data_IF_092165243609
#
_entry.id   IF_092165243609
#
_cell.length_a   1.000
_cell.length_b   1.000
_cell.length_c   1.000
_cell.angle_alpha   90.00
_cell.angle_beta   90.00
_cell.angle_gamma   90.00
#
_symmetry.space_group_name_H-M   'P 1'
#
loop_
_entity.id
_entity.type
_entity.pdbx_description
1 polymer ?
#
# COMPACT_ATOMS: atom_id res chain seq x y z
N UNK A 1 -40.21 -7.59 -3.42
CA UNK A 1 -40.28 -8.11 -4.99
C UNK A 1 -38.84 -7.31 -5.69
N UNK A 2 -38.10 -7.98 -5.67
CA UNK A 2 -36.70 -7.77 -5.81
C UNK A 2 -37.03 -7.46 -7.57
N UNK A 3 -37.05 -6.37 -8.27
CA UNK A 3 -36.97 -6.19 -9.35
C UNK A 3 -35.66 -6.63 -10.32
N UNK A 4 -35.96 -7.41 -11.26
CA UNK A 4 -34.90 -7.83 -12.11
C UNK A 4 -34.59 -6.74 -13.09
N UNK A 5 -33.53 -5.98 -12.75
CA UNK A 5 -33.02 -5.21 -14.08
C UNK A 5 -32.47 -6.23 -15.35
N UNK A 6 -33.20 -5.51 -16.33
CA UNK A 6 -32.46 -6.25 -17.54
C UNK A 6 -31.24 -6.13 -17.61
N UNK A 7 -30.72 -7.24 -18.31
CA UNK A 7 -29.03 -7.28 -18.46
C UNK A 7 -28.87 -7.45 -19.78
N UNK A 8 -28.03 -6.52 -20.99
CA UNK A 8 -27.83 -6.41 -21.99
C UNK A 8 -26.19 -6.77 -21.99
N UNK A 9 -26.16 -7.97 -22.59
CA UNK A 9 -25.05 -8.27 -23.23
C UNK A 9 -24.46 -8.18 -24.55
N UNK A 10 -23.46 -6.87 -24.88
CA UNK A 10 -22.40 -7.25 -26.18
C UNK A 10 -21.70 -8.39 -26.74
N UNK A 11 -21.79 -9.27 -27.77
CA UNK A 11 -21.28 -9.93 -28.30
C UNK A 11 -19.78 -9.26 -28.78
N UNK A 12 -18.96 -9.48 -28.41
CA UNK A 12 -17.53 -9.32 -28.75
C UNK A 12 -17.03 -10.42 -29.65
N UNK A 13 -16.48 -10.26 -31.22
CA UNK A 13 -15.52 -10.94 -31.47
C UNK A 13 -14.33 -11.02 -31.31
N UNK A 14 -13.66 -12.39 -30.27
CA UNK A 14 -12.45 -12.34 -30.27
C UNK A 14 -12.19 -13.51 -30.30
N UNK A 15 -10.67 -13.69 -30.77
CA UNK A 15 -10.05 -15.41 -30.71
C UNK A 15 -9.38 -15.39 -29.49
N UNK A 16 -9.35 -16.74 -28.74
CA UNK A 16 -8.33 -16.97 -27.54
C UNK A 16 -7.51 -18.18 -28.11
N UNK A 17 -6.36 -18.29 -27.71
CA UNK A 17 -5.12 -19.28 -27.66
C UNK A 17 -5.03 -19.35 -26.23
N UNK A 18 -4.86 -20.76 -25.66
CA UNK A 18 -4.42 -21.17 -24.53
C UNK A 18 -2.95 -22.04 -24.58
N UNK A 19 -1.93 -22.01 -23.98
CA UNK A 19 -0.62 -22.54 -23.70
C UNK A 19 -1.17 -24.30 -23.93
N UNK A 20 -0.76 -25.02 -23.97
CA UNK A 20 -1.00 -26.40 -24.47
C UNK A 20 -0.22 -27.41 -22.58
N UNK A 21 0.91 -26.43 -21.95
CA UNK A 21 1.32 -26.88 -20.70
C UNK A 21 1.20 -25.68 -19.54
N UNK A 22 1.19 -25.63 -18.34
CA UNK A 22 1.79 -24.66 -17.59
C UNK A 22 2.94 -23.91 -17.73
N UNK A 23 3.03 -22.58 -18.13
CA UNK A 23 4.25 -21.73 -17.92
C UNK A 23 4.70 -21.80 -16.59
N UNK A 24 5.81 -22.10 -16.36
CA UNK A 24 7.05 -21.86 -15.08
C UNK A 24 7.35 -20.54 -14.72
N UNK A 25 7.73 -20.17 -16.24
CA UNK A 25 8.34 -18.75 -15.86
C UNK A 25 7.50 -17.69 -17.19
N UNK A 26 6.15 -17.39 -16.81
CA UNK A 26 5.23 -16.80 -17.51
C UNK A 26 6.01 -15.07 -17.51
N UNK A 27 6.75 -14.86 -16.79
CA UNK A 27 7.51 -13.57 -17.49
C UNK A 27 8.36 -13.31 -18.66
N UNK A 28 9.13 -14.44 -18.89
CA UNK A 28 9.74 -15.27 -19.99
C UNK A 28 8.72 -15.57 -21.43
N UNK A 29 8.06 -15.74 -21.10
CA UNK A 29 6.85 -16.55 -22.22
C UNK A 29 5.96 -15.10 -22.47
N UNK A 30 5.66 -14.01 -21.92
CA UNK A 30 5.39 -12.98 -22.16
C UNK A 30 6.15 -11.99 -23.09
N UNK A 31 7.64 -12.30 -23.00
CA UNK A 31 8.53 -11.51 -23.44
C UNK A 31 8.65 -12.11 -25.01
N UNK A 32 8.71 -13.75 -24.94
CA UNK A 32 8.56 -14.20 -26.53
C UNK A 32 7.49 -14.06 -27.11
N UNK A 33 6.27 -14.20 -26.98
CA UNK A 33 5.24 -13.84 -27.09
C UNK A 33 4.54 -12.99 -27.87
N UNK A 34 4.95 -11.43 -26.82
CA UNK A 34 5.77 -10.34 -27.51
C UNK A 34 6.40 -10.46 -29.00
N UNK A 35 7.43 -10.96 -29.16
CA UNK A 35 8.11 -11.01 -30.06
C UNK A 35 8.01 -11.53 -30.98
N UNK A 36 7.13 -12.80 -30.70
CA UNK A 36 6.61 -13.72 -31.94
C UNK A 36 5.52 -12.80 -32.85
N UNK A 37 4.76 -12.22 -32.23
CA UNK A 37 3.63 -11.47 -32.38
C UNK A 37 4.10 -10.30 -33.32
N UNK A 38 5.07 -9.77 -32.72
CA UNK A 38 5.38 -8.36 -33.13
C UNK A 38 6.13 -8.94 -34.95
N UNK A 39 6.53 -9.85 -34.97
CA UNK A 39 7.16 -10.45 -36.05
C UNK A 39 6.46 -11.34 -37.28
N UNK A 40 5.48 -12.15 -36.55
CA UNK A 40 4.70 -12.67 -37.72
C UNK A 40 3.05 -12.33 -37.51
N UNK A 41 2.73 -11.37 -36.76
CA UNK A 41 1.32 -11.13 -36.96
C UNK A 41 0.87 -9.62 -37.45
N UNK A 42 -0.50 -9.10 -38.03
CA UNK A 42 -0.65 -7.67 -38.79
C UNK A 42 -0.63 -7.30 -37.64
N UNK A 43 -0.39 -5.90 -38.58
CA UNK A 43 -0.22 -4.33 -37.77
C UNK A 43 -1.20 -4.45 -36.24
N UNK A 44 -1.35 -3.65 -35.12
CA UNK A 44 -2.28 -3.55 -34.06
C UNK A 44 -1.06 -3.69 -33.09
N UNK A 45 -1.34 -3.26 -32.22
CA UNK A 45 -0.47 -3.26 -30.72
C UNK A 45 -0.86 -4.27 -29.47
N UNK A 46 0.28 -4.42 -28.65
CA UNK A 46 0.20 -5.40 -28.01
C UNK A 46 0.29 -4.73 -26.45
N UNK A 47 -1.67 -5.38 -25.68
CA UNK A 47 -1.34 -5.34 -24.18
C UNK A 47 -0.67 -6.28 -23.50
N UNK A 48 0.46 -6.34 -22.78
CA UNK A 48 0.55 -7.36 -21.66
C UNK A 48 0.29 -7.18 -20.28
N UNK A 49 -0.16 -7.95 -19.73
CA UNK A 49 -0.66 -7.83 -17.84
C UNK A 49 0.28 -8.69 -17.05
N UNK A 50 1.24 -7.86 -16.26
CA UNK A 50 1.96 -8.14 -15.25
C UNK A 50 1.57 -7.89 -13.91
N UNK A 51 2.07 -8.43 -12.98
CA UNK A 51 1.30 -8.40 -12.01
C UNK A 51 2.27 -6.75 -10.73
N UNK A 52 3.15 -6.45 -11.50
CA UNK A 52 4.06 -5.46 -10.68
C UNK A 52 4.79 -4.33 -11.06
N UNK A 53 5.35 -3.32 -10.81
CA UNK A 53 6.36 -2.81 -11.71
C UNK A 53 7.37 -2.99 -11.84
N UNK A 54 8.13 -4.15 -10.53
CA UNK A 54 9.58 -5.12 -11.27
C UNK A 54 9.38 -5.99 -12.45
N UNK A 55 8.35 -6.66 -12.13
CA UNK A 55 8.41 -7.78 -13.04
C UNK A 55 7.72 -6.37 -14.86
N UNK A 56 7.32 -5.75 -14.65
CA UNK A 56 6.84 -4.55 -16.01
C UNK A 56 8.41 -3.98 -16.37
N UNK A 57 8.94 -3.08 -15.47
CA UNK A 57 10.20 -2.91 -15.65
C UNK A 57 11.27 -3.95 -16.57
N UNK A 58 11.36 -5.25 -15.65
CA UNK A 58 12.25 -6.53 -16.17
C UNK A 58 11.93 -6.68 -17.49
N UNK A 59 10.69 -7.02 -17.71
CA UNK A 59 10.07 -7.20 -19.06
C UNK A 59 10.20 -6.13 -20.05
N UNK A 60 9.70 -5.31 -19.82
CA UNK A 60 10.51 -3.89 -20.33
C UNK A 60 11.91 -3.69 -20.88
N UNK A 61 12.85 -4.10 -20.23
CA UNK A 61 14.56 -3.93 -20.08
C UNK A 61 14.86 -5.13 -21.25
N UNK A 62 13.98 -6.89 -21.28
CA UNK A 62 14.44 -7.20 -21.83
C UNK A 62 14.19 -7.81 -23.15
N UNK A 63 12.54 -7.31 -23.31
CA UNK A 63 12.33 -6.31 -25.04
C UNK A 63 12.95 -5.67 -25.81
N UNK A 64 13.13 -4.70 -25.04
CA UNK A 64 14.31 -3.44 -25.51
C UNK A 64 15.64 -4.45 -26.18
N UNK A 65 15.88 -5.19 -24.75
CA UNK A 65 17.54 -5.92 -25.09
C UNK A 65 17.49 -6.70 -26.31
N UNK A 66 16.22 -7.46 -26.69
CA UNK A 66 15.67 -8.71 -27.69
C UNK A 66 15.65 -7.86 -28.94
N UNK A 67 14.92 -6.55 -29.03
CA UNK A 67 14.51 -5.69 -30.21
C UNK A 67 16.13 -5.33 -31.05
N UNK A 68 16.87 -4.70 -30.11
CA UNK A 68 18.07 -4.08 -30.50
C UNK A 68 19.34 -4.98 -31.01
N UNK A 69 19.03 -6.84 -30.26
CA UNK A 69 19.34 -7.30 -30.97
C UNK A 69 19.73 -8.53 -32.37
N UNK A 70 17.97 -8.26 -32.72
CA UNK A 70 17.45 -8.51 -33.79
C UNK A 70 17.81 -7.60 -34.75
N UNK A 71 18.06 -6.18 -34.55
CA UNK A 71 18.97 -4.95 -35.58
C UNK A 71 17.50 -4.49 -35.99
N UNK A 72 18.12 -4.33 -37.51
CA UNK A 72 17.15 -4.11 -38.40
C UNK A 72 16.51 -5.19 -39.04
N UNK A 73 16.28 -6.58 -38.74
CA UNK A 73 15.52 -7.57 -39.55
C UNK A 73 13.76 -7.72 -38.91
N UNK A 74 13.73 -7.23 -37.54
CA UNK A 74 12.25 -6.24 -36.99
C UNK A 74 12.19 -4.94 -37.26
N UNK A 75 10.76 -4.54 -37.29
CA UNK A 75 10.32 -2.87 -36.85
C UNK A 75 10.64 -2.49 -36.09
N UNK A 76 10.45 -1.23 -35.57
CA UNK A 76 10.65 -0.94 -34.58
C UNK A 76 9.38 -0.75 -33.59
N UNK A 77 9.76 -1.25 -32.40
CA UNK A 77 9.00 -1.63 -30.93
C UNK A 77 9.22 -0.88 -29.89
N UNK A 78 7.94 0.02 -29.73
CA UNK A 78 7.92 1.16 -28.71
C UNK A 78 7.59 0.69 -27.71
N UNK A 79 7.94 0.26 -26.74
CA UNK A 79 7.42 -0.32 -25.15
C UNK A 79 7.13 0.22 -24.12
N UNK A 80 6.74 0.58 -23.61
CA UNK A 80 5.91 1.40 -22.97
C UNK A 80 4.95 0.99 -21.32
N UNK A 81 5.45 0.72 -20.21
CA UNK A 81 5.23 1.12 -19.10
C UNK A 81 3.99 1.73 -18.74
N UNK A 82 2.74 0.53 -17.76
CA UNK A 82 1.93 1.16 -16.84
C UNK A 82 1.47 0.76 -15.96
N UNK A 83 1.72 1.64 -14.57
CA UNK A 83 1.61 0.68 -13.12
C UNK A 83 1.09 2.19 -12.32
N UNK A 84 0.44 2.30 -11.28
CA UNK A 84 0.20 3.09 -10.25
C UNK A 84 0.74 4.06 -9.85
N UNK A 85 2.03 3.86 -9.43
CA UNK A 85 3.20 4.67 -9.36
C UNK A 85 3.86 5.48 -10.19
N UNK A 86 3.81 5.33 -11.67
CA UNK A 86 4.23 5.81 -12.71
C UNK A 86 4.17 7.23 -12.75
N UNK A 87 5.11 8.58 -13.27
CA UNK A 87 4.56 9.75 -13.26
C UNK A 87 4.20 9.70 -14.66
N UNK A 88 3.34 10.66 -14.33
CA UNK A 88 2.02 10.85 -15.22
C UNK A 88 2.47 11.55 -16.72
N UNK A 89 3.67 12.01 -16.57
CA UNK A 89 3.97 12.37 -17.85
C UNK A 89 4.25 11.38 -18.56
N UNK A 90 4.70 10.05 -18.26
CA UNK A 90 5.22 8.67 -18.40
C UNK A 90 4.11 7.94 -18.78
N UNK A 91 2.89 8.01 -18.11
CA UNK A 91 1.51 7.61 -18.05
C UNK A 91 0.87 7.91 -19.27
N UNK A 92 1.32 9.52 -19.79
CA UNK A 92 0.07 9.97 -20.64
C UNK A 92 1.11 9.18 -22.44
N UNK A 93 2.25 8.91 -22.01
CA UNK A 93 2.93 8.00 -23.29
C UNK A 93 2.22 7.28 -24.44
N UNK A 94 1.85 6.31 -23.43
CA UNK A 94 0.87 5.28 -23.48
C UNK A 94 -0.26 5.56 -24.54
N UNK A 95 -0.81 6.92 -24.20
CA UNK A 95 -2.24 6.85 -25.43
C UNK A 95 -1.60 7.72 -26.69
N UNK A 96 -0.53 8.04 -27.10
CA UNK A 96 0.44 8.23 -28.38
C UNK A 96 -0.08 7.34 -29.28
N UNK A 97 -0.16 8.02 -30.08
CA UNK A 97 -0.54 6.68 -31.83
C UNK A 97 0.94 6.31 -31.94
N UNK A 98 0.84 4.68 -32.18
CA UNK A 98 1.56 4.25 -32.88
C UNK A 98 2.47 4.95 -34.65
N UNK A 99 3.81 5.30 -33.94
CA UNK A 99 4.49 5.58 -35.51
C UNK A 99 3.96 4.66 -36.33
N UNK A 100 4.30 5.14 -37.74
CA UNK A 100 3.44 4.13 -38.79
C UNK A 100 5.06 3.41 -39.20
N UNK A 101 5.11 1.88 -39.52
CA UNK A 101 5.74 1.17 -39.39
C UNK A 101 6.92 0.35 -38.38
N UNK A 102 5.80 0.53 -37.22
CA UNK A 102 6.17 0.27 -35.77
C UNK A 102 4.99 -0.31 -35.42
N UNK A 103 5.25 -0.89 -33.84
CA UNK A 103 4.39 -1.68 -33.06
C UNK A 103 4.47 -0.95 -31.88
N UNK A 104 3.37 -0.50 -31.05
CA UNK A 104 3.42 -0.32 -29.98
C UNK A 104 2.65 -1.59 -28.55
N UNK A 105 3.93 -1.42 -27.61
CA UNK A 105 3.87 -2.61 -26.68
C UNK A 105 3.37 -1.89 -25.11
N UNK A 106 2.44 -2.07 -24.93
CA UNK A 106 1.85 -1.52 -23.52
C UNK A 106 1.89 -3.10 -22.28
N UNK A 107 3.19 -2.65 -21.56
CA UNK A 107 3.07 -4.01 -20.35
C UNK A 107 2.56 -3.14 -19.36
N UNK A 108 1.27 -4.03 -18.56
CA UNK A 108 0.65 -3.10 -17.57
C UNK A 108 -0.07 -3.62 -16.30
N UNK A 109 -0.22 -3.31 -15.35
CA UNK A 109 -0.89 -4.22 -14.27
C UNK A 109 -2.47 -4.19 -13.91
N UNK A 110 -3.50 -4.35 -13.88
CA UNK A 110 -4.77 -4.68 -13.72
C UNK A 110 -5.50 -3.26 -14.17
N UNK A 111 -4.72 -2.32 -14.05
CA UNK A 111 -5.16 -0.58 -14.00
C UNK A 111 -5.49 -0.82 -15.85
N UNK A 112 -4.90 -1.34 -16.57
CA UNK A 112 -5.46 -1.58 -17.94
C UNK A 112 -6.50 -2.61 -18.05
N UNK A 113 -7.00 -3.51 -17.24
CA UNK A 113 -8.61 -4.13 -17.23
C UNK A 113 -9.53 -3.71 -17.10
N UNK A 114 -9.56 -2.47 -16.38
CA UNK A 114 -10.67 -1.85 -15.88
C UNK A 114 -11.16 -0.48 -16.75
N UNK A 115 -9.70 0.18 -16.21
CA UNK A 115 -10.05 1.77 -16.05
C UNK A 115 -9.16 2.67 -17.11
N UNK A 116 -8.45 2.00 -18.00
CA UNK A 116 -8.12 3.14 -19.26
C UNK A 116 -8.27 2.03 -20.54
N UNK A 117 -8.53 3.09 -21.30
CA UNK A 117 -8.56 3.03 -23.15
C UNK A 117 -7.56 3.29 -23.06
N UNK A 118 -6.90 2.49 -24.41
CA UNK A 118 -5.79 2.62 -25.00
C UNK A 118 -5.94 2.11 -26.44
N UNK A 119 -6.33 3.31 -26.93
CA UNK A 119 -6.73 2.68 -28.77
C UNK A 119 -5.00 2.04 -29.67
N UNK A 120 -5.96 0.92 -30.47
CA UNK A 120 -4.88 0.27 -31.23
C UNK A 120 -4.36 -0.75 -30.73
N UNK A 121 -5.35 -1.45 -29.75
CA UNK A 121 -4.34 -2.62 -28.60
C UNK A 121 -5.81 -4.01 -29.91
N UNK A 122 -4.93 -4.66 -30.29
CA UNK A 122 -5.50 -6.01 -31.30
C UNK A 122 -4.91 -7.11 -30.31
N UNK A 123 -3.77 -7.52 -29.95
CA UNK A 123 -3.16 -8.34 -29.43
C UNK A 123 -3.11 -7.88 -27.77
N UNK A 124 -3.32 -9.04 -27.46
CA UNK A 124 -3.52 -9.30 -25.46
C UNK A 124 -2.78 -10.74 -25.01
N UNK A 125 -1.85 -10.26 -23.85
CA UNK A 125 -1.19 -11.46 -23.63
C UNK A 125 -1.39 -11.76 -22.64
N UNK A 126 -1.78 -12.70 -21.76
CA UNK A 126 -2.74 -12.62 -20.39
C UNK A 126 -1.89 -13.70 -19.68
N UNK A 127 -0.90 -13.47 -18.67
CA UNK A 127 -0.23 -14.88 -17.76
C UNK A 127 -1.54 -15.07 -16.87
N UNK A 128 -2.68 -14.58 -16.78
CA UNK A 128 -3.44 -15.02 -15.17
C UNK A 128 -3.01 -14.73 -14.15
N UNK A 129 -2.29 -13.61 -13.95
CA UNK A 129 -1.60 -13.11 -12.74
C UNK A 129 -2.54 -12.09 -12.08
N UNK A 130 -2.31 -11.39 -10.54
CA UNK A 130 -2.67 -10.42 -10.26
C UNK A 130 -1.73 -10.05 -8.65
N UNK A 131 -1.70 -8.93 -8.72
CA UNK A 131 -1.75 -8.51 -7.10
C UNK A 131 -3.07 -8.38 -6.33
N UNK A 132 -3.03 -8.86 -5.39
CA UNK A 132 -4.54 -8.78 -4.63
C UNK A 132 -3.67 -8.77 -3.41
N UNK A 133 -4.81 -7.40 -2.78
CA UNK A 133 -4.47 -6.99 -0.90
C UNK A 133 -5.23 -7.99 -0.50
N UNK A 134 -4.05 -8.98 0.68
CA UNK A 134 -4.70 -9.59 1.46
C UNK A 134 -4.52 -9.34 2.88
N UNK A 135 -5.40 -8.95 4.02
CA UNK A 135 -5.42 -8.35 5.32
C UNK A 135 -5.95 -10.27 5.88
N UNK A 136 -4.85 -9.87 7.16
CA UNK A 136 -5.09 -10.54 8.05
C UNK A 136 -5.62 -9.76 9.84
N UNK A 137 -6.50 -9.75 9.89
CA UNK A 137 -6.78 -9.49 11.03
C UNK A 137 -6.46 -9.22 12.50
N UNK A 138 -5.72 -10.81 12.44
CA UNK A 138 -5.51 -11.03 13.84
C UNK A 138 -3.94 -10.78 13.97
N UNK A 139 -2.71 -10.41 13.20
CA UNK A 139 -1.81 -9.85 12.98
C UNK A 139 -1.84 -7.94 12.84
N UNK A 140 -2.82 -7.57 12.32
CA UNK A 140 -3.02 -6.58 11.58
C UNK A 140 -2.26 -5.98 10.66
N UNK A 141 -1.82 -7.41 9.68
CA UNK A 141 -0.53 -7.12 8.47
C UNK A 141 -1.30 -6.94 7.28
N UNK A 142 -0.99 -6.19 6.47
CA UNK A 142 -1.64 -6.08 4.89
C UNK A 142 -0.22 -6.18 4.19
N UNK A 143 -0.96 -7.47 3.12
CA UNK A 143 0.47 -7.81 2.28
C UNK A 143 -0.51 -7.70 0.72
N UNK A 144 0.59 -7.86 -0.29
CA UNK A 144 0.08 -8.08 -1.70
C UNK A 144 0.67 -8.99 -1.96
N UNK A 145 -0.12 -9.98 -2.47
CA UNK A 145 0.20 -11.41 -2.94
C UNK A 145 -0.18 -11.48 -4.53
N UNK A 146 0.61 -11.73 -5.12
CA UNK A 146 0.72 -12.47 -6.14
C UNK A 146 -0.58 -13.74 -6.48
N UNK A 147 -1.31 -13.64 -7.32
CA UNK A 147 -3.01 -14.51 -7.10
C UNK A 147 -3.25 -15.03 -8.47
N UNK A 148 -3.71 -16.51 -8.83
CA UNK A 148 -4.29 -16.69 -10.00
C UNK A 148 -5.38 -15.07 -9.88
N UNK A 149 -5.69 -14.56 -11.24
CA UNK A 149 -6.82 -13.93 -11.59
C UNK A 149 -8.19 -14.60 -11.38
N UNK A 150 -9.38 -13.83 -11.68
CA UNK A 150 -10.62 -14.53 -11.65
C UNK A 150 -10.84 -14.54 -13.21
N UNK A 151 -11.66 -15.76 -13.61
CA UNK A 151 -12.31 -15.82 -14.79
C UNK A 151 -12.96 -14.72 -15.40
N UNK A 152 -13.70 -14.43 -14.63
CA UNK A 152 -14.26 -12.37 -14.83
C UNK A 152 -12.94 -11.61 -15.05
N UNK A 153 -11.83 -11.34 -14.43
CA UNK A 153 -11.19 -11.13 -14.89
C UNK A 153 -10.06 -11.11 -16.27
N UNK A 154 -9.91 -12.65 -16.58
CA UNK A 154 -9.34 -12.72 -17.81
C UNK A 154 -10.17 -12.84 -18.78
N UNK A 155 -11.47 -12.58 -18.37
CA UNK A 155 -12.22 -12.23 -19.68
C UNK A 155 -12.74 -10.81 -19.81
N UNK A 156 -12.86 -9.82 -18.93
CA UNK A 156 -12.08 -8.33 -19.26
C UNK A 156 -10.86 -8.06 -20.37
N UNK A 157 -9.73 -8.79 -18.98
CA UNK A 157 -8.73 -8.80 -20.16
C UNK A 157 -8.25 -9.12 -21.28
N UNK A 158 -8.81 -10.29 -22.05
CA UNK A 158 -9.37 -10.38 -23.24
C UNK A 158 -10.29 -9.51 -24.12
N UNK A 159 -10.86 -8.87 -22.84
CA UNK A 159 -11.73 -7.55 -23.89
C UNK A 159 -11.09 -6.51 -24.70
N UNK A 160 -10.04 -6.54 -24.08
CA UNK A 160 -9.14 -5.13 -24.61
C UNK A 160 -9.05 -5.65 -26.02
N UNK A 161 -8.42 -6.71 -26.29
CA UNK A 161 -8.42 -7.11 -27.38
C UNK A 161 -9.60 -7.10 -28.70
N UNK A 162 -10.38 -6.97 -27.82
CA UNK A 162 -11.62 -6.45 -28.96
C UNK A 162 -12.31 -5.56 -29.62
N UNK A 163 -12.18 -4.18 -29.27
CA UNK A 163 -12.16 -2.77 -29.45
C UNK A 163 -12.49 -1.80 -30.46
N UNK A 164 -11.37 -2.41 -31.49
CA UNK A 164 -11.50 -1.43 -32.45
C UNK A 164 -11.55 -2.52 -33.90
N UNK A 165 -10.85 -4.14 -33.69
CA UNK A 165 -11.38 -5.01 -34.85
C UNK A 165 -11.24 -6.05 -33.83
N UNK A 166 -11.23 -7.17 -34.74
CA UNK A 166 -11.25 -9.01 -34.35
C UNK A 166 -9.70 -8.49 -33.74
N UNK A 167 -9.53 -8.95 -32.56
CA UNK A 167 -8.71 -9.20 -32.02
C UNK A 167 -8.33 -10.54 -31.14
N UNK A 168 -6.75 -10.68 -31.19
CA UNK A 168 -6.54 -12.42 -30.34
C UNK A 168 -5.68 -11.66 -28.81
N UNK A 169 -6.33 -13.01 -28.36
CA UNK A 169 -5.52 -13.08 -26.81
C UNK A 169 -4.85 -14.04 -26.38
N UNK A 170 -3.70 -14.34 -25.93
CA UNK A 170 -2.93 -15.15 -25.86
C UNK A 170 -2.77 -15.41 -24.24
N UNK A 171 -3.30 -16.38 -24.10
CA UNK A 171 -3.59 -17.08 -22.19
C UNK A 171 -2.26 -17.92 -22.09
N UNK A 172 -1.46 -17.35 -21.41
CA UNK A 172 -0.54 -18.06 -20.96
C UNK A 172 -0.60 -19.34 -20.07
N UNK A 173 -1.98 -19.54 -19.77
CA UNK A 173 -2.19 -20.87 -19.05
C UNK A 173 -3.04 -21.76 -19.66
N UNK A 174 -2.98 -23.00 -19.16
CA UNK A 174 -4.34 -23.63 -19.98
C UNK A 174 -5.76 -23.45 -20.15
N UNK A 175 -6.53 -24.08 -21.08
CA UNK A 175 -7.69 -24.08 -20.83
C UNK A 175 -8.57 -24.76 -19.76
N UNK A 176 -7.66 -26.00 -19.24
CA UNK A 176 -8.06 -26.57 -18.03
C UNK A 176 -7.61 -25.69 -16.93
N UNK A 177 -7.02 -24.90 -16.59
CA UNK A 177 -6.68 -24.42 -15.13
C UNK A 177 -7.86 -23.28 -15.77
N UNK A 178 -7.80 -22.36 -16.53
CA UNK A 178 -9.01 -21.37 -17.03
C UNK A 178 -10.33 -21.52 -16.52
N UNK A 179 -10.66 -23.28 -16.60
CA UNK A 179 -12.35 -24.11 -16.01
C UNK A 179 -12.15 -24.09 -15.02
N UNK A 180 -11.21 -25.05 -14.33
CA UNK A 180 -11.05 -25.64 -12.91
C UNK A 180 -10.28 -25.23 -11.54
N UNK A 181 -9.18 -24.14 -12.07
CA UNK A 181 -8.44 -23.96 -11.09
C UNK A 181 -8.94 -22.52 -10.78
N UNK A 182 -9.21 -21.40 -11.86
CA UNK A 182 -9.38 -20.19 -11.73
C UNK A 182 -11.08 -19.86 -11.08
N UNK A 183 -10.89 -19.42 -10.06
CA UNK A 183 -12.22 -18.75 -9.54
C UNK A 183 -13.41 -17.76 -10.65
N UNK A 184 -14.23 -18.44 -10.44
CA UNK A 184 -15.50 -17.31 -11.21
C UNK A 184 -15.00 -15.63 -10.97
N UNK A 185 -15.24 -15.16 -9.68
CA UNK A 185 -15.18 -13.80 -9.62
C UNK A 185 -14.35 -13.47 -8.54
N UNK A 186 -13.83 -12.43 -8.56
CA UNK A 186 -12.29 -12.40 -7.56
C UNK A 186 -13.28 -11.51 -6.03
N UNK A 187 -12.51 -12.58 -5.25
CA UNK A 187 -13.40 -12.57 -3.65
C UNK A 187 -13.74 -10.57 -3.59
N UNK A 188 -14.80 -9.97 -2.76
CA UNK A 188 -14.77 -8.45 -2.66
C UNK A 188 -13.82 -8.01 -1.80
N UNK A 189 -13.55 -7.03 -1.61
CA UNK A 189 -12.73 -6.60 -0.37
C UNK A 189 -12.62 -6.33 0.27
N UNK A 190 -14.07 -5.96 0.86
CA UNK A 190 -14.89 -6.21 2.36
C UNK A 190 -14.63 -7.18 2.86
N UNK A 191 -13.97 -8.57 2.07
CA UNK A 191 -13.63 -9.55 2.70
C UNK A 191 -12.20 -9.87 3.08
N UNK A 192 -11.73 -8.89 2.35
CA UNK A 192 -10.05 -8.96 2.26
C UNK A 192 -9.08 -7.41 2.73
N UNK A 193 -9.86 -6.65 3.39
CA UNK A 193 -9.51 -5.55 4.08
C UNK A 193 -9.73 -5.19 5.34
N UNK A 194 -8.66 -4.20 6.08
CA UNK A 194 -9.67 -3.36 7.39
C UNK A 194 -10.41 -3.07 7.30
N UNK A 195 -11.27 -3.47 8.38
CA UNK A 195 -12.64 -2.68 8.47
C UNK A 195 -13.14 -1.77 9.60
N UNK A 196 -11.93 -1.60 10.38
CA UNK A 196 -11.89 -0.02 11.34
C UNK A 196 -12.52 0.88 10.73
N UNK A 197 -12.89 1.49 9.61
CA UNK A 197 -13.14 2.23 8.89
C UNK A 197 -14.37 2.23 8.83
N UNK A 198 -14.60 1.28 8.29
CA UNK A 198 -16.15 0.86 7.65
C UNK A 198 -16.97 0.74 8.58
N UNK A 199 -15.94 0.02 9.91
CA UNK A 199 -17.05 0.00 11.12
C UNK A 199 -17.75 1.20 11.88
N UNK A 200 -16.73 1.76 12.15
CA UNK A 200 -17.21 3.12 12.46
C UNK A 200 -17.88 4.09 11.76
N UNK A 201 -18.06 3.94 10.14
CA UNK A 201 -18.94 4.75 9.43
C UNK A 201 -20.56 4.15 9.70
N UNK A 202 -20.58 2.99 9.69
CA UNK A 202 -21.76 1.76 9.75
C UNK A 202 -22.37 2.70 10.96
N UNK A 203 -21.29 2.72 12.44
CA UNK A 203 -21.94 2.80 14.05
C UNK A 203 -22.36 4.70 13.28
N UNK A 204 -21.27 5.28 13.02
CA UNK A 204 -21.86 6.66 13.09
C UNK A 204 -23.24 7.25 12.17
N UNK A 205 -23.95 6.04 11.24
CA UNK A 205 -25.07 5.83 10.70
C UNK A 205 -26.01 5.45 11.27
N UNK A 206 -25.94 4.55 12.65
CA UNK A 206 -26.66 4.29 13.52
C UNK A 206 -27.09 2.90 13.21
N UNK A 207 -26.23 2.50 12.67
CA UNK A 207 -26.26 0.75 12.28
C UNK A 207 -25.59 0.08 13.99
N UNK A 208 -26.46 -0.73 14.65
CA UNK A 208 -25.68 -0.75 15.90
C UNK A 208 -25.56 -2.94 15.90
N UNK A 209 -26.36 -3.18 14.91
CA UNK A 209 -25.88 -4.59 14.51
C UNK A 209 -25.47 -4.99 13.21
N UNK A 210 -23.84 -5.18 13.64
CA UNK A 210 -23.25 -5.25 12.53
C UNK A 210 -23.12 -6.71 12.05
N UNK A 211 -23.46 -7.74 12.63
CA UNK A 211 -23.43 -9.05 12.35
C UNK A 211 -24.89 -9.61 11.20
N UNK A 212 -25.86 -8.87 11.57
CA UNK A 212 -27.24 -9.24 11.14
C UNK A 212 -27.03 -8.05 9.89
N UNK A 213 -26.38 -6.97 9.50
CA UNK A 213 -26.40 -5.92 8.58
C UNK A 213 -26.54 -6.80 7.22
N UNK A 214 -26.94 -5.83 6.33
CA UNK A 214 -27.65 -6.57 5.09
C UNK A 214 -26.31 -6.70 3.89
N UNK A 215 -25.07 -7.06 3.99
CA UNK A 215 -23.92 -6.98 3.56
C UNK A 215 -24.53 -8.00 1.94
N UNK A 216 -24.15 -6.93 0.81
CA UNK A 216 -24.47 -7.57 -0.36
C UNK A 216 -23.29 -9.32 0.00
N UNK A 217 -22.37 -9.34 0.07
CA UNK A 217 -21.18 -10.28 0.32
C UNK A 217 -20.36 -10.07 1.87
N UNK A 218 -21.07 -10.91 3.05
CA UNK A 218 -20.70 -10.23 4.59
C UNK A 218 -19.70 -10.75 4.57
N UNK A 219 -18.16 -9.61 5.27
CA UNK A 219 -17.31 -10.16 5.85
C UNK A 219 -17.18 -11.19 7.15
N UNK A 220 -16.09 -11.75 7.00
CA UNK A 220 -16.06 -12.34 8.33
C UNK A 220 -16.00 -12.05 9.69
N UNK A 221 -16.95 -13.22 10.60
CA UNK A 221 -17.27 -12.18 11.62
C UNK A 221 -16.23 -11.99 12.61
N UNK A 222 -14.98 -12.81 12.65
CA UNK A 222 -13.67 -12.51 13.44
C UNK A 222 -12.72 -10.92 13.15
N UNK A 223 -13.08 -10.26 11.57
CA UNK A 223 -12.66 -8.69 11.46
C UNK A 223 -13.12 -8.48 11.87
N UNK A 224 -14.71 -8.62 11.65
CA UNK A 224 -15.60 -7.37 12.57
C UNK A 224 -15.79 -7.29 13.77
N UNK A 225 -15.32 -7.79 14.54
CA UNK A 225 -14.95 -8.72 16.11
C UNK A 225 -13.60 -7.65 16.59
N UNK A 226 -12.54 -7.89 15.94
CA UNK A 226 -11.04 -7.37 15.78
C UNK A 226 -11.17 -5.54 15.34
N UNK A 227 -12.07 -5.55 14.49
CA UNK A 227 -12.56 -3.73 14.03
C UNK A 227 -12.57 -3.39 15.34
N UNK A 228 -14.04 -3.77 15.89
CA UNK A 228 -14.82 -3.05 17.25
C UNK A 228 -14.18 -3.06 18.05
N UNK A 229 -12.47 -3.94 18.34
CA UNK A 229 -11.65 -4.29 19.94
C UNK A 229 -11.36 -3.37 19.33
N UNK A 230 -10.43 -2.50 18.39
CA UNK A 230 -9.79 -1.75 17.70
C UNK A 230 -10.29 -0.20 18.20
N UNK A 231 -11.41 0.00 17.55
CA UNK A 231 -12.30 0.89 17.76
C UNK A 231 -12.70 1.44 19.13
N UNK A 232 -12.88 0.45 20.66
CA UNK A 232 -12.95 0.30 21.61
C UNK A 232 -11.70 0.52 22.65
N UNK A 233 -10.32 0.03 22.11
CA UNK A 233 -9.17 0.72 22.33
C UNK A 233 -8.49 1.81 22.22
N UNK A 234 -9.18 2.41 21.14
CA UNK A 234 -9.38 3.83 20.75
C UNK A 234 -10.01 5.23 21.19
N UNK A 235 -10.91 4.85 22.40
CA UNK A 235 -12.24 5.09 23.20
C UNK A 235 -12.45 5.73 21.86
N UNK A 236 -13.05 5.13 20.62
CA UNK A 236 -13.72 5.30 19.44
C UNK A 236 -15.34 4.95 19.93
N UNK A 237 -15.47 3.48 20.66
CA UNK A 237 -16.64 3.16 21.02
C UNK A 237 -16.40 3.24 22.45
N UNK A 238 -17.47 2.84 23.34
CA UNK A 238 -17.95 2.50 24.60
C UNK A 238 -17.84 1.13 25.03
N UNK A 239 -17.76 0.93 26.21
CA UNK A 239 -18.40 -0.71 26.41
C UNK A 239 -19.52 -1.25 25.87
N UNK A 240 -20.20 -0.82 25.72
CA UNK A 240 -21.53 -1.52 25.08
C UNK A 240 -21.38 -1.45 23.38
N UNK A 241 -20.29 -1.00 22.65
CA UNK A 241 -20.23 -0.97 21.69
C UNK A 241 -21.12 0.15 20.71
N UNK A 242 -21.40 1.57 22.00
CA UNK A 242 -22.25 2.78 21.04
C UNK A 242 -20.61 3.68 20.89
N UNK A 243 -20.99 4.65 19.91
CA UNK A 243 -20.18 5.61 19.55
C UNK A 243 -19.70 6.44 20.30
N UNK A 244 -18.99 7.22 20.88
CA UNK A 244 -18.31 8.07 22.05
C UNK A 244 -18.20 9.28 21.55
N UNK A 245 -18.30 10.45 21.90
CA UNK A 245 -17.91 11.90 21.12
C UNK A 245 -16.79 12.08 20.80
N UNK A 246 -15.57 11.23 21.35
CA UNK A 246 -14.91 11.19 20.31
C UNK A 246 -15.16 10.38 19.17
N UNK A 247 -15.54 9.29 19.16
CA UNK A 247 -15.48 8.88 18.00
C UNK A 247 -16.35 9.16 16.79
N UNK A 248 -17.10 9.95 17.50
CA UNK A 248 -18.06 11.27 16.45
C UNK A 248 -17.26 12.10 15.58
N UNK A 249 -16.37 12.55 16.74
CA UNK A 249 -15.38 13.41 16.06
C UNK A 249 -14.40 12.97 14.72
N UNK A 250 -13.91 11.45 15.32
CA UNK A 250 -13.26 10.75 14.60
C UNK A 250 -14.11 9.98 12.91
N UNK A 251 -15.01 10.13 13.23
CA UNK A 251 -16.28 9.71 11.88
C UNK A 251 -16.19 10.44 10.78
N UNK A 252 -16.29 12.31 10.71
CA UNK A 252 -16.29 13.60 10.37
C UNK A 252 -14.98 13.40 9.79
N UNK A 253 -13.71 12.57 9.92
CA UNK A 253 -12.20 12.92 8.84
C UNK A 253 -12.27 11.57 8.23
N UNK A 254 -11.73 11.76 7.02
CA UNK A 254 -12.02 10.59 5.91
C UNK A 254 -10.50 9.72 5.83
N UNK A 255 -10.14 9.32 7.18
CA UNK A 255 -8.80 8.89 7.22
C UNK A 255 -9.39 7.48 8.31
N UNK A 256 -7.72 6.85 8.46
CA UNK A 256 -8.23 5.44 9.12
C UNK A 256 -8.38 6.16 10.72
N UNK A 257 -8.90 5.06 11.92
CA UNK A 257 -9.31 5.28 12.71
C UNK A 257 -8.03 6.12 13.80
N UNK A 258 -6.78 4.98 13.46
CA UNK A 258 -5.72 5.46 14.03
C UNK A 258 -4.87 6.65 14.03
N UNK A 259 -5.14 7.12 12.55
CA UNK A 259 -4.59 8.39 12.04
C UNK A 259 -5.79 9.74 12.55
N UNK A 260 -7.23 9.14 12.59
CA UNK A 260 -7.67 10.08 12.85
C UNK A 260 -7.84 10.30 14.70
N UNK A 261 -7.46 9.59 15.58
CA UNK A 261 -7.32 9.78 16.59
C UNK A 261 -5.79 10.20 17.29
N UNK A 262 -5.03 10.22 16.40
CA UNK A 262 -3.90 11.34 16.24
C UNK A 262 -4.01 12.33 15.79
N UNK A 263 -4.66 13.19 15.05
CA UNK A 263 -5.04 14.26 14.19
C UNK A 263 -5.64 14.90 15.45
N UNK A 264 -6.80 14.06 16.50
CA UNK A 264 -7.55 14.81 17.89
C UNK A 264 -6.58 14.77 18.90
N UNK A 265 -5.68 14.44 18.93
CA UNK A 265 -4.57 14.05 20.10
C UNK A 265 -3.96 15.39 19.24
N UNK A 266 -3.67 15.99 18.55
CA UNK A 266 -3.36 17.57 17.95
C UNK A 266 -4.01 18.66 18.82
N UNK A 267 -4.84 18.40 19.36
CA UNK A 267 -5.45 19.40 19.98
C UNK A 267 -4.82 20.00 21.39
N UNK A 268 -3.87 18.55 22.05
CA UNK A 268 -3.37 18.60 23.48
C UNK A 268 -1.40 19.01 22.58
N UNK A 269 -1.28 18.44 21.93
CA UNK A 269 0.15 17.87 21.45
C UNK A 269 0.87 18.87 20.32
N UNK A 270 -0.28 20.06 19.64
CA UNK A 270 -0.50 21.34 18.98
C UNK A 270 0.67 21.24 17.62
N UNK A 271 0.50 19.61 17.21
CA UNK A 271 1.23 19.49 15.80
C UNK A 271 1.06 18.27 14.76
N UNK A 272 0.60 17.53 14.00
CA UNK A 272 0.18 16.56 13.45
C UNK A 272 -0.11 16.50 11.93
N UNK A 273 -1.03 17.66 11.03
CA UNK A 273 -1.48 17.64 9.94
C UNK A 273 -0.68 17.32 9.11
N UNK A 274 0.07 17.81 8.55
CA UNK A 274 1.05 18.22 7.64
C UNK A 274 1.69 16.36 7.75
N UNK A 275 1.86 15.83 9.39
CA UNK A 275 2.29 14.66 9.07
C UNK A 275 0.82 13.36 8.68
N UNK A 276 -0.38 13.74 8.55
CA UNK A 276 -1.66 12.83 8.50
C UNK A 276 -1.46 13.12 7.26
N UNK A 277 -1.39 14.12 6.44
CA UNK A 277 -1.65 14.17 4.97
C UNK A 277 -0.70 13.56 3.99
N UNK A 278 0.71 13.85 4.96
CA UNK A 278 1.98 13.01 4.10
C UNK A 278 1.85 11.63 4.24
N UNK A 279 1.21 10.86 5.39
CA UNK A 279 1.01 9.84 5.37
C UNK A 279 0.00 8.92 4.79
N UNK A 280 -0.72 9.80 3.99
CA UNK A 280 -2.13 9.26 3.21
C UNK A 280 -1.62 8.62 1.64
N UNK A 281 -0.66 9.45 1.53
CA UNK A 281 -0.26 9.48 0.06
C UNK A 281 1.54 9.08 0.23
N UNK A 282 2.32 8.24 1.65
CA UNK A 282 3.75 8.34 1.23
C UNK A 282 4.15 6.82 0.54
N UNK A 283 3.26 5.91 0.40
CA UNK A 283 3.69 5.49 -1.00
C UNK A 283 4.39 5.52 -2.36
N UNK A 284 4.18 7.06 -2.49
CA UNK A 284 4.14 7.59 -3.63
C UNK A 284 5.66 8.87 -3.81
N UNK A 285 6.13 9.20 -2.36
CA UNK A 285 6.38 11.02 -2.51
C UNK A 285 8.13 10.30 -2.74
N UNK A 286 8.68 9.43 -2.46
CA UNK A 286 9.79 9.51 -2.96
C UNK A 286 9.75 8.36 -4.49
N UNK A 287 10.97 9.02 -5.61
CA UNK A 287 11.41 8.48 -6.35
C UNK A 287 12.62 7.77 -6.85
N UNK A 288 12.63 6.50 -6.91
CA UNK A 288 14.02 5.93 -6.85
C UNK A 288 13.98 5.25 -7.89
N UNK A 289 14.59 5.97 -9.84
CA UNK A 289 14.57 5.47 -10.45
C UNK A 289 16.04 4.57 -10.50
N UNK A 290 16.05 3.29 -11.00
CA UNK A 290 17.22 1.96 -11.48
C UNK A 290 18.79 2.97 -11.87
N UNK A 291 18.29 3.55 -12.70
CA UNK A 291 19.40 4.35 -13.78
C UNK A 291 20.14 5.71 -12.56
N UNK A 292 19.11 6.03 -11.61
CA UNK A 292 20.18 7.04 -10.45
C UNK A 292 19.71 6.65 -9.03
N UNK A 293 19.65 5.20 -8.67
CA UNK A 293 19.33 5.13 -7.33
C UNK A 293 20.30 5.60 -6.54
N UNK A 294 21.65 5.99 -6.54
CA UNK A 294 22.71 6.42 -5.66
C UNK A 294 22.04 8.31 -5.52
N UNK A 295 21.57 8.62 -6.66
CA UNK A 295 21.55 10.38 -6.26
C UNK A 295 20.17 10.32 -6.04
N UNK A 296 19.40 9.77 -6.43
CA UNK A 296 17.78 9.59 -5.39
C UNK A 296 18.31 9.03 -4.08
N UNK A 297 18.94 8.26 -3.38
CA UNK A 297 19.35 7.82 -2.20
C UNK A 297 19.87 9.24 -1.32
N UNK A 298 21.03 9.54 -2.22
CA UNK A 298 21.91 11.29 -1.45
C UNK A 298 20.53 11.76 -1.10
N UNK A 299 19.78 12.28 -2.16
CA UNK A 299 18.78 13.31 -1.95
C UNK A 299 17.98 13.07 -0.78
N UNK A 300 17.62 11.61 -0.75
CA UNK A 300 16.62 11.14 0.24
C UNK A 300 17.60 11.34 1.67
N UNK A 301 18.83 11.30 1.70
CA UNK A 301 19.61 11.67 2.96
C UNK A 301 19.48 12.90 3.64
N UNK A 302 19.22 13.72 2.54
CA UNK A 302 19.37 15.48 3.01
C UNK A 302 18.06 15.75 3.81
N UNK A 303 16.59 14.86 3.82
CA UNK A 303 15.77 15.08 4.58
C UNK A 303 15.71 14.31 5.62
N UNK A 304 16.60 13.21 6.04
CA UNK A 304 16.79 12.59 7.38
C UNK A 304 16.99 13.39 8.46
N UNK A 305 15.99 13.58 9.77
CA UNK A 305 16.11 13.92 10.78
C UNK A 305 15.20 13.10 11.51
N UNK A 306 16.04 13.97 12.89
CA UNK A 306 16.29 13.01 13.86
C UNK A 306 14.87 12.62 14.72
N UNK A 307 14.17 11.33 14.99
CA UNK A 307 12.57 11.35 15.47
C UNK A 307 12.21 10.18 14.66
N UNK A 308 12.46 10.38 13.28
CA UNK A 308 12.47 9.15 12.58
C UNK A 308 11.35 9.67 11.20
N UNK A 309 10.68 8.69 10.42
CA UNK A 309 10.02 8.77 9.18
C UNK A 309 9.38 9.85 9.26
N UNK A 310 8.31 9.94 10.17
CA UNK A 310 7.29 10.91 10.82
C UNK A 310 7.58 12.47 10.61
N UNK A 311 9.00 12.72 10.80
CA UNK A 311 9.76 13.91 10.78
C UNK A 311 11.08 14.13 9.58
N UNK A 312 10.55 13.21 8.89
CA UNK A 312 11.07 12.95 7.75
C UNK A 312 10.42 13.55 6.55
N UNK A 313 9.15 13.12 6.89
CA UNK A 313 7.81 13.75 5.84
C UNK A 313 8.05 14.83 6.35
N UNK A 314 7.44 15.25 7.76
CA UNK A 314 7.56 16.85 8.31
C UNK A 314 8.39 17.77 7.28
N UNK A 315 9.59 17.18 7.57
CA UNK A 315 10.75 17.84 6.65
C UNK A 315 11.07 18.43 5.01
N UNK A 316 10.31 17.17 4.50
CA UNK A 316 10.11 16.83 2.61
C UNK A 316 8.78 18.00 2.58
N UNK A 317 8.13 18.20 3.30
CA UNK A 317 7.06 19.10 3.21
C UNK A 317 7.11 20.24 3.55
N UNK A 318 8.38 20.74 4.81
CA UNK A 318 8.48 22.01 5.07
C UNK A 318 9.39 22.77 4.05
N UNK A 319 10.17 21.57 3.63
CA UNK A 319 11.44 22.56 2.68
C UNK A 319 10.61 22.56 0.95
N UNK A 320 9.39 21.99 0.62
CA UNK A 320 9.21 22.27 -0.64
C UNK A 320 8.15 23.47 -0.68
N UNK A 321 7.21 23.42 0.97
CA UNK A 321 6.71 24.97 1.26
C UNK A 321 7.35 26.15 0.67
N UNK A 322 8.26 26.23 1.48
CA UNK A 322 10.15 26.90 1.65
C UNK A 322 10.14 27.44 0.16
N UNK A 323 10.23 26.59 -0.80
CA UNK A 323 10.92 26.65 -2.32
C UNK A 323 9.43 27.03 -2.99
N UNK A 324 8.13 27.55 -2.44
CA UNK A 324 7.04 28.51 -3.19
C UNK A 324 6.42 26.88 -4.01
N UNK A 325 6.71 25.67 -3.27
CA UNK A 325 5.72 24.73 -4.05
C UNK A 325 6.56 24.12 -5.24
N UNK A 326 8.14 24.67 -5.73
CA UNK A 326 8.34 24.52 -6.47
C UNK A 326 8.41 23.20 -7.40
N UNK A 327 7.78 22.66 -8.61
CA UNK A 327 8.05 21.57 -9.61
C UNK A 327 9.43 21.11 -9.77
N UNK A 328 10.47 22.03 -10.09
CA UNK A 328 11.78 21.91 -10.27
C UNK A 328 12.37 21.69 -9.34
N UNK A 329 12.19 21.77 -7.54
CA UNK A 329 12.20 21.29 -6.57
C UNK A 329 12.10 20.06 -6.10
N UNK A 330 10.96 19.56 -6.58
CA UNK A 330 10.62 18.20 -6.37
C UNK A 330 11.33 17.17 -7.64
N UNK A 331 11.75 17.99 -8.90
CA UNK A 331 12.47 16.88 -9.47
C UNK A 331 13.77 16.44 -9.39
N UNK A 332 14.54 18.06 -8.90
CA UNK A 332 16.14 18.19 -8.15
C UNK A 332 16.17 16.70 -7.14
N UNK A 333 14.79 16.74 -6.46
CA UNK A 333 15.23 16.03 -5.02
C UNK A 333 14.36 14.81 -5.36
N UNK A 334 14.35 14.22 -6.38
CA UNK A 334 13.40 12.54 -6.75
C UNK A 334 12.49 12.60 -5.85
N UNK A 335 11.63 13.74 -5.68
CA UNK A 335 9.91 13.97 -5.11
C UNK A 335 8.98 13.63 -6.21
N UNK A 336 7.87 13.19 -6.34
CA UNK A 336 6.67 13.34 -6.71
C UNK A 336 5.64 14.74 -6.97
N UNK A 337 5.88 15.01 -7.52
CA UNK A 337 5.03 16.49 -7.61
C UNK A 337 3.99 16.43 -7.33
N UNK A 338 2.40 15.13 -8.00
CA UNK A 338 1.45 15.03 -7.88
C UNK A 338 1.56 14.35 -6.40
N UNK A 339 2.19 13.54 -6.12
CA UNK A 339 1.81 13.17 -4.59
C UNK A 339 1.82 14.46 -3.48
N UNK A 340 2.73 15.13 -3.53
CA UNK A 340 2.97 16.26 -2.89
C UNK A 340 2.21 17.46 -2.87
N UNK A 341 1.30 17.24 -4.36
CA UNK A 341 0.31 18.37 -4.24
C UNK A 341 -1.37 17.64 -3.85
N UNK A 342 -1.40 16.19 -3.84
CA UNK A 342 -2.47 15.49 -3.13
C UNK A 342 -2.17 15.65 -1.61
N UNK A 343 -0.78 15.86 -1.05
CA UNK A 343 -0.73 15.76 0.01
C UNK A 343 -1.11 17.25 0.39
N UNK A 344 -0.80 18.52 0.11
CA UNK A 344 -1.09 19.48 0.11
C UNK A 344 -2.76 19.96 0.05
N UNK A 345 -3.48 18.97 -0.75
CA UNK A 345 -4.96 19.27 -0.96
C UNK A 345 -5.68 18.60 0.30
N UNK A 346 -4.92 17.37 0.79
CA UNK A 346 -5.57 16.66 1.86
C UNK A 346 -5.46 17.62 3.22
N UNK A 347 -4.19 17.87 2.97
CA UNK A 347 -3.76 18.84 3.96
C UNK A 347 -5.08 20.35 4.37
N UNK A 348 -4.99 20.82 3.11
CA UNK A 348 -5.95 21.61 3.10
C UNK A 348 -7.71 21.06 3.51
N UNK A 349 -7.73 20.00 3.32
CA UNK A 349 -9.15 19.75 3.41
C UNK A 349 -9.31 19.12 4.70
N UNK A 350 -8.23 18.57 5.64
CA UNK A 350 -8.13 18.14 7.07
C UNK A 350 -8.38 19.46 7.58
N UNK A 351 -7.40 20.63 7.26
CA UNK A 351 -8.06 21.56 8.04
C UNK A 351 -8.99 22.39 8.05
N UNK A 352 -10.12 22.31 7.02
CA UNK A 352 -11.17 22.90 7.31
C UNK A 352 -12.27 21.82 7.70
N UNK A 353 -11.65 20.77 7.83
CA UNK A 353 -12.70 19.55 8.99
C UNK A 353 -12.41 19.99 10.21
N UNK A 354 -10.96 20.42 10.65
CA UNK A 354 -10.57 20.56 12.06
C UNK A 354 -11.84 21.26 12.78
N UNK A 355 -11.87 22.79 12.23
CA UNK A 355 -13.12 24.00 12.61
C UNK A 355 -14.66 22.97 12.54
N UNK A 356 -14.93 22.15 12.30
CA UNK A 356 -16.17 21.58 12.36
C UNK A 356 -16.04 20.56 13.47
N UNK A 357 -14.83 20.03 13.54
CA UNK A 357 -14.48 19.31 14.82
C UNK A 357 -14.18 19.89 16.76
N UNK A 358 -14.04 21.37 16.54
CA UNK A 358 -13.90 22.09 17.24
C UNK A 358 -12.40 22.19 17.38
N UNK A 359 -11.32 21.51 17.01
CA UNK A 359 -9.58 21.37 17.35
C UNK A 359 -9.45 22.29 16.74
N UNK A 360 -8.37 23.19 17.85
CA UNK A 360 -7.95 24.41 17.12
C UNK A 360 -6.36 23.95 16.75
N UNK A 361 -6.28 24.79 15.04
CA UNK A 361 -4.88 24.42 14.37
C UNK A 361 -3.74 25.16 15.30
N UNK A 362 -3.07 24.46 15.68
CA UNK A 362 -1.23 25.28 16.46
C UNK A 362 -0.57 24.84 15.94
N UNK A 363 0.63 25.47 16.07
CA UNK A 363 1.88 25.15 15.95
C UNK A 363 3.18 25.28 16.61
N UNK A 364 3.64 24.19 16.84
CA UNK A 364 5.11 23.88 18.10
C UNK A 364 6.19 24.40 17.60
N UNK A 365 7.03 24.77 18.27
CA UNK A 365 8.47 25.45 18.14
C UNK A 365 9.38 24.68 17.62
N UNK A 366 9.23 23.87 16.72
CA UNK A 366 10.19 22.50 16.52
C UNK A 366 10.32 21.95 17.39
N UNK A 367 9.48 21.38 18.64
CA UNK A 367 9.70 20.34 19.47
C UNK A 367 9.28 18.89 19.06
N UNK A 368 9.78 18.22 18.93
CA UNK A 368 9.98 16.93 18.07
C UNK A 368 8.87 15.98 19.76
N UNK A 369 8.80 16.25 20.45
CA UNK A 369 8.23 15.55 21.59
C UNK A 369 6.65 15.29 21.67
N UNK A 370 6.06 16.53 21.66
CA UNK A 370 4.38 16.53 21.40
C UNK A 370 4.63 15.81 20.29
N UNK A 371 5.12 15.63 19.19
CA UNK A 371 4.74 15.15 17.34
C UNK A 371 4.57 13.67 17.65
N UNK A 372 5.96 13.44 18.90
CA UNK A 372 5.80 11.76 18.91
C UNK A 372 4.73 11.30 19.87
N UNK A 373 4.39 12.28 20.88
CA UNK A 373 3.30 11.94 21.76
C UNK A 373 1.48 11.76 21.07
N UNK A 374 1.40 12.90 20.20
CA UNK A 374 0.52 12.87 18.85
C UNK A 374 0.52 11.61 18.36
N UNK A 375 1.88 11.07 17.64
CA UNK A 375 1.81 9.97 16.70
C UNK A 375 1.54 8.83 17.82
N UNK A 376 1.99 8.53 18.66
CA UNK A 376 1.66 7.97 20.11
C UNK A 376 0.33 7.49 20.26
N UNK A 377 -0.47 8.34 20.71
CA UNK A 377 -2.02 8.74 21.44
C UNK A 377 -2.52 7.97 19.83
N UNK A 378 -2.46 7.91 19.30
CA UNK A 378 -3.07 7.35 17.74
C UNK A 378 -2.71 6.24 17.42
N UNK A 379 -1.37 5.70 17.41
CA UNK A 379 -0.89 4.41 17.01
C UNK A 379 -0.23 3.70 18.20
N UNK A 380 -0.41 3.60 19.53
CA UNK A 380 -0.10 3.03 20.86
C UNK A 380 0.18 1.72 19.75
N UNK A 381 -1.80 1.06 19.51
CA UNK A 381 -1.91 -0.12 19.12
C UNK A 381 -0.43 -0.58 18.18
N UNK A 382 -0.11 0.10 17.46
CA UNK A 382 0.79 -0.47 16.35
C UNK A 382 2.77 -0.40 17.23
N UNK A 383 2.38 -0.76 18.70
CA UNK A 383 4.10 -0.69 19.28
C UNK A 383 5.00 -2.04 18.83
N UNK A 384 6.17 -1.43 18.80
CA UNK A 384 7.71 -2.53 18.23
C UNK A 384 8.78 -2.35 19.60
N UNK A 385 8.97 -3.43 20.01
CA UNK A 385 10.32 -3.51 21.33
C UNK A 385 11.95 -3.75 20.80
N UNK A 386 12.63 -3.50 20.90
CA UNK A 386 13.92 -3.89 20.18
C UNK A 386 14.30 -5.45 20.81
N UNK A 387 14.93 -6.49 20.37
CA UNK A 387 14.81 -8.14 21.25
C UNK A 387 15.90 -8.49 20.80
N UNK A 388 16.59 -9.44 21.22
CA UNK A 388 17.67 -10.41 20.84
C UNK A 388 17.47 -10.64 19.31
N UNK A 389 17.16 -10.24 18.44
CA UNK A 389 16.87 -10.90 17.28
C UNK A 389 15.63 -10.14 15.97
N UNK A 390 16.01 -8.70 16.63
CA UNK A 390 14.95 -8.16 16.01
C UNK A 390 13.82 -7.02 16.80
N UNK A 391 12.74 -6.60 16.07
CA UNK A 391 12.16 -6.30 17.03
C UNK A 391 10.66 -7.29 17.13
N UNK A 392 10.46 -6.92 18.51
CA UNK A 392 8.76 -7.91 18.67
C UNK A 392 6.99 -6.84 19.04
N UNK A 393 6.35 -7.13 18.85
CA UNK A 393 5.46 -6.47 18.65
C UNK A 393 5.19 -6.97 20.34
N UNK A 394 4.46 -5.48 21.21
CA UNK A 394 3.81 -5.65 22.04
C UNK A 394 3.13 -7.05 22.79
N UNK A 395 1.89 -6.73 21.87
CA UNK A 395 0.82 -7.81 22.22
C UNK A 395 0.80 -8.79 21.80
N UNK A 396 0.87 -9.40 20.05
CA UNK A 396 1.55 -10.29 20.03
C UNK A 396 2.56 -11.18 19.81
N UNK A 397 3.65 -10.12 20.37
CA UNK A 397 4.89 -10.98 20.44
C UNK A 397 5.46 -11.34 19.27
N UNK A 398 5.11 -10.68 18.03
CA UNK A 398 5.54 -10.93 16.64
C UNK A 398 6.52 -10.78 16.00
N UNK A 399 7.83 -10.89 15.91
CA UNK A 399 8.94 -11.12 15.26
C UNK A 399 8.85 -9.63 13.75
N UNK A 400 9.70 -8.93 13.97
CA UNK A 400 9.07 -7.56 12.99
C UNK A 400 10.12 -7.17 12.62
N UNK A 401 10.45 -6.22 11.57
CA UNK A 401 12.03 -5.75 11.08
C UNK A 401 11.85 -4.53 10.32
N UNK A 402 12.62 -3.33 11.05
CA UNK A 402 12.42 -1.94 10.42
C UNK A 402 12.69 -1.98 8.99
N UNK A 403 11.92 -1.31 8.23
CA UNK A 403 12.18 -1.63 6.64
C UNK A 403 13.46 -1.12 6.21
N UNK A 404 14.06 -1.48 5.43
CA UNK A 404 15.64 -0.86 4.76
C UNK A 404 15.13 0.51 4.37
N UNK A 405 14.35 1.10 4.01
CA UNK A 405 14.21 2.56 3.68
C UNK A 405 13.77 3.42 4.70
N UNK A 406 13.52 2.89 6.23
CA UNK A 406 13.18 3.55 6.94
C UNK A 406 14.51 4.58 7.07
N UNK A 407 14.55 6.03 8.00
CA UNK A 407 15.52 6.45 8.45
C UNK A 407 16.00 6.06 9.89
N UNK A 408 15.37 4.90 10.62
CA UNK A 408 15.78 4.76 11.96
C UNK A 408 16.43 3.32 11.82
N UNK A 409 16.58 2.33 10.05
CA UNK A 409 17.28 1.37 10.12
C UNK A 409 18.83 0.82 10.73
N UNK A 410 19.72 1.92 11.00
CA UNK A 410 20.55 1.69 11.39
C UNK A 410 20.52 2.10 13.17
N UNK A 411 20.06 2.80 13.38
CA UNK A 411 19.92 3.41 14.86
C UNK A 411 19.05 2.86 15.65
N UNK A 412 18.09 1.87 15.19
CA UNK A 412 17.60 0.81 15.79
C UNK A 412 17.30 1.19 17.51
N UNK A 413 16.54 1.99 17.48
CA UNK A 413 16.06 2.92 18.61
C UNK A 413 15.40 1.68 19.20
N UNK A 414 15.69 1.81 20.71
CA UNK A 414 14.61 0.55 22.31
C UNK A 414 13.23 0.26 21.71
N UNK A 415 12.04 1.47 21.66
CA UNK A 415 10.57 1.62 21.72
C UNK A 415 10.70 1.96 20.18
N UNK A 416 9.70 1.65 19.67
CA UNK A 416 8.89 1.98 18.05
C UNK A 416 7.27 2.44 18.27
N UNK A 417 6.48 2.77 17.44
CA UNK A 417 5.72 2.99 16.90
C UNK A 417 5.94 2.34 15.43
N UNK A 418 5.31 2.02 14.57
CA UNK A 418 5.15 1.92 13.30
C UNK A 418 3.83 2.47 12.62
N UNK A 419 3.47 2.74 11.29
CA UNK A 419 2.36 3.15 10.84
C UNK A 419 1.81 2.00 10.19
N UNK A 420 2.35 1.35 9.67
CA UNK A 420 2.03 -0.17 9.15
C UNK A 420 2.70 -1.29 8.63
N UNK A 421 2.29 -2.15 9.11
CA UNK A 421 3.38 -3.53 8.75
C UNK A 421 3.06 -4.03 7.58
N UNK A 422 3.59 -4.38 6.56
CA UNK A 422 3.79 -5.41 5.53
C UNK A 422 4.38 -6.39 5.29
N UNK A 423 3.74 -7.41 4.81
CA UNK A 423 4.81 -8.51 4.72
C UNK A 423 5.20 -8.65 2.76
N UNK A 424 6.37 -8.84 2.48
CA UNK A 424 7.51 -8.99 1.71
C UNK A 424 7.88 -10.36 1.53
N UNK A 425 8.74 -10.45 1.82
CA UNK A 425 10.15 -11.47 2.06
C UNK A 425 10.13 -12.24 3.86
N UNK A 426 9.48 -10.62 4.74
CA UNK A 426 9.76 -10.54 6.10
C UNK A 426 8.81 -9.64 6.72
N UNK A 427 8.13 -9.85 7.61
CA UNK A 427 7.73 -8.69 8.01
C UNK A 427 8.47 -7.26 8.58
N UNK A 428 7.89 -6.28 7.47
CA UNK A 428 8.50 -5.43 7.68
C UNK A 428 7.82 -4.13 8.46
N UNK A 429 8.09 -3.35 9.45
CA UNK A 429 7.62 -2.23 10.14
C UNK A 429 8.39 -0.73 9.26
N UNK A 430 6.51 -0.22 8.59
CA UNK A 430 6.95 0.97 7.31
C UNK A 430 6.94 2.21 8.52
N UNK A 431 7.40 3.15 8.26
CA UNK A 431 7.38 4.63 9.13
C UNK A 431 7.39 4.58 9.94
N UNK A 432 8.29 4.57 11.11
CA UNK A 432 8.76 4.35 12.12
C UNK A 432 9.32 5.54 12.92
N UNK A 433 8.66 5.45 13.96
CA UNK A 433 9.07 6.82 15.08
C UNK A 433 9.14 6.21 16.35
N UNK A 434 10.13 6.86 17.30
CA UNK A 434 11.02 6.53 18.29
C UNK A 434 9.79 6.91 19.27
N UNK A 435 9.60 6.00 20.45
CA UNK A 435 9.07 6.82 21.63
C UNK A 435 9.54 6.43 22.52
N UNK A 436 9.05 7.35 23.93
CA UNK A 436 9.50 6.47 25.42
C UNK A 436 8.32 5.74 25.80
N UNK A 437 8.91 4.23 26.72
CA UNK A 437 7.46 3.54 26.95
C UNK A 437 6.32 3.94 27.82
N UNK A 438 7.09 5.43 28.72
CA UNK A 438 6.47 5.72 29.32
C UNK A 438 5.07 6.68 28.83
N UNK A 439 5.08 6.68 28.21
CA UNK A 439 4.12 7.74 26.81
C UNK A 439 3.08 6.83 26.81
N UNK A 440 2.94 5.20 26.52
CA UNK A 440 2.25 4.19 26.47
C UNK A 440 1.34 4.06 27.88
N UNK A 441 1.99 4.19 28.75
CA UNK A 441 1.09 4.38 29.72
C UNK A 441 0.13 5.85 29.67
N UNK A 442 0.28 6.72 29.84
CA UNK A 442 -0.26 8.15 29.58
C UNK A 442 -1.28 8.15 28.67
N UNK A 443 -0.43 7.69 27.36
CA UNK A 443 -2.15 7.69 26.58
C UNK A 443 -2.88 6.97 26.32
N UNK A 444 -2.64 5.49 26.52
CA UNK A 444 -3.40 4.53 26.54
C UNK A 444 -3.54 3.39 28.16
N UNK A 445 -3.68 4.27 29.58
CA UNK A 445 -2.98 3.30 30.57
C UNK A 445 -4.44 1.84 30.67
N UNK A 446 -5.67 1.91 30.24
CA UNK A 446 -6.12 1.11 29.64
C UNK A 446 -5.83 -0.35 28.74
N UNK A 447 -5.42 -0.10 27.95
CA UNK A 447 -4.60 -0.98 27.18
C UNK A 447 -2.88 -1.71 27.90
N UNK A 448 -2.48 -0.71 28.16
CA UNK A 448 -0.57 -1.32 28.95
C UNK A 448 -0.68 -0.87 30.33
N UNK A 449 0.40 -2.30 30.66
CA UNK A 449 0.15 -2.78 32.49
C UNK A 449 1.61 -1.79 32.35
N UNK A 450 2.07 -1.61 33.62
CA UNK A 450 3.62 -1.27 33.83
C UNK A 450 3.96 -3.00 33.62
N UNK A 451 3.68 -3.85 33.82
CA UNK A 451 4.41 -5.16 33.17
C UNK A 451 4.86 -5.72 32.10
N UNK A 452 4.12 -5.07 31.20
CA UNK A 452 4.17 -5.61 29.99
C UNK A 452 5.48 -4.60 29.18
N UNK A 453 6.04 -3.02 29.77
CA UNK A 453 6.92 -2.13 29.31
C UNK A 453 8.42 -2.22 30.62
N UNK A 454 8.20 -3.03 31.38
CA UNK A 454 9.01 -3.48 32.63
C UNK A 454 9.57 -4.42 31.35
N UNK A 455 10.86 -4.19 31.05
CA UNK A 455 12.19 -5.08 30.85
C UNK A 455 13.03 -6.03 31.81
N UNK A 456 12.53 -7.23 31.44
CA UNK A 456 12.99 -8.52 31.86
C UNK A 456 14.91 -8.61 31.67
N UNK A 457 14.91 -7.64 30.37
CA UNK A 457 16.53 -7.75 30.21
C UNK A 457 17.55 -6.90 30.74
N UNK A 458 16.79 -5.94 31.37
CA UNK A 458 17.56 -5.06 32.10
C UNK A 458 17.86 -5.27 33.80
N UNK A 459 17.19 -6.69 34.33
CA UNK A 459 17.57 -7.07 35.74
C UNK A 459 19.07 -7.82 35.77
N UNK A 460 20.17 -7.42 35.60
CA UNK A 460 21.10 -7.73 36.24
C UNK A 460 20.92 -9.00 36.89
N UNK A 461 21.39 -9.96 36.47
CA UNK A 461 21.13 -11.24 37.46
C UNK A 461 21.81 -10.91 38.56
N UNK A 462 21.19 -11.16 40.11
CA UNK A 462 22.02 -10.90 41.11
C UNK A 462 23.05 -11.94 41.10
N UNK A 463 23.83 -10.95 41.51
CA UNK A 463 25.48 -11.80 41.84
C UNK A 463 25.21 -12.81 42.86
N UNK A 464 25.25 -14.41 42.57
CA UNK A 464 25.30 -15.10 43.70
C UNK A 464 26.28 -15.26 44.29
N UNK A 465 26.29 -14.42 45.65
CA UNK A 465 27.22 -14.30 46.91
C UNK A 465 27.77 -15.91 46.77
N UNK A 466 28.73 -16.39 46.46
CA UNK A 466 28.65 -17.66 46.48
C UNK A 466 29.17 -17.89 47.87
N UNK A 467 28.27 -18.88 48.85
CA UNK A 467 28.13 -19.28 49.87
C UNK A 467 30.15 -19.66 50.32
N UNK A 468 30.72 -18.91 50.97
CA UNK A 468 32.06 -19.59 51.77
C UNK A 468 31.90 -21.07 52.53
N UNK A 469 32.82 -21.67 51.50
CA UNK A 469 33.36 -22.61 52.15
C UNK A 469 32.96 -23.61 53.55
N UNK A 470 32.86 -22.74 54.35
CA UNK A 470 32.50 -22.92 55.73
C UNK A 470 30.84 -23.23 55.81
N UNK A 471 30.00 -23.03 55.43
CA UNK A 471 28.70 -23.59 55.54
C UNK A 471 28.39 -24.43 54.14
N UNK A 472 29.26 -25.24 54.28
CA UNK A 472 29.17 -26.83 53.53
C UNK A 472 29.70 -27.55 54.08
N UNK A 473 29.27 -28.35 55.40
CA UNK A 473 30.09 -28.39 56.44
C UNK A 473 30.81 -30.54 55.97
#
# INVERSE_FOLDING_TARGET
MATRSPVRRMKRRRHLSYTKAPEADYLEACVVSVLQIHVTQSPGDCLVFLTGQEEIETCCELLQERCRRLGSKISELLVLPIYANLPSDMQAKIFSPTPPGSRKVVVATNIAETSLTIDGIIYVIDPGFCKQKSYNARTGMESLIVTPCSRASANQRAGRAGRVAAGKCFCLYTAWAFKHEMEESTVPEIQRTNLGNVVLLLKSLGINDLIHFDFMDPPPHETLVLALEQLYALDALNHLGELTKLGRRMAELPVDPMLSKMILASEQYKCVLTIAAMLSVNNSIFYRPKDKVVHADNARQNFVVPGGDHMVLLNVYTQWLESGYSTQWCYENFIQFRSMKRARDVREQLEGLMDRIEVEVCSSSGDIVPIRKAVTAGYFYHTARLSKGGYKTVKHQQTVYVHPNSSLFEEQPRWLIYHELVFTTKEFMRQVIEIDSSWLLEVAPHYYKNKELEDSSSKKMPRKQGKAKEELG
#
